data_IF_162776721551
#
_entry.id   IF_162776721551
#
_cell.length_a   1.000
_cell.length_b   1.000
_cell.length_c   1.000
_cell.angle_alpha   90.00
_cell.angle_beta   90.00
_cell.angle_gamma   90.00
#
_symmetry.space_group_name_H-M   'P 1'
#
loop_
_entity.id
_entity.type
_entity.pdbx_description
1 polymer ?
#
# COMPACT_ATOMS: atom_id res chain seq x y z
N UNK A 1 -69.72 -23.21 0.18
CA UNK A 1 -69.25 -23.29 0.99
C UNK A 1 -67.79 -23.50 1.17
N UNK A 2 -67.09 -22.12 1.01
CA UNK A 2 -65.33 -22.16 1.12
C UNK A 2 -64.59 -22.64 2.27
N UNK A 3 -64.07 -24.02 2.29
CA UNK A 3 -62.85 -23.58 2.99
C UNK A 3 -61.59 -24.16 2.13
N UNK A 4 -60.77 -22.76 1.96
CA UNK A 4 -59.07 -22.51 1.21
C UNK A 4 -57.99 -22.99 1.69
N UNK A 5 -57.78 -23.89 1.12
CA UNK A 5 -56.28 -24.34 1.51
C UNK A 5 -55.12 -23.39 1.73
N UNK A 6 -55.05 -22.98 2.25
CA UNK A 6 -54.01 -22.40 3.13
C UNK A 6 -52.03 -22.76 2.65
N UNK A 7 -51.59 -22.37 1.81
CA UNK A 7 -50.26 -22.33 1.66
C UNK A 7 -49.31 -21.93 2.45
N UNK A 8 -48.17 -22.34 3.15
CA UNK A 8 -47.63 -21.62 4.19
C UNK A 8 -46.32 -21.23 3.86
N UNK A 9 -46.38 -19.72 3.67
CA UNK A 9 -45.45 -18.56 3.55
C UNK A 9 -43.74 -19.10 2.51
N UNK A 10 -43.54 -18.93 1.79
CA UNK A 10 -42.29 -18.90 1.24
C UNK A 10 -41.33 -17.55 1.88
N UNK A 11 -40.70 -18.49 2.83
CA UNK A 11 -39.84 -17.56 3.62
C UNK A 11 -38.59 -16.67 2.47
N UNK A 12 -38.38 -15.72 2.19
CA UNK A 12 -37.31 -15.17 1.29
C UNK A 12 -35.90 -15.90 1.52
N UNK A 13 -35.40 -16.35 0.44
CA UNK A 13 -33.58 -17.24 0.96
C UNK A 13 -32.95 -16.28 0.60
N UNK A 14 -31.94 -15.67 1.50
CA UNK A 14 -31.31 -14.87 1.47
C UNK A 14 -30.24 -15.04 0.12
N UNK A 15 -30.21 -14.03 -0.29
CA UNK A 15 -29.72 -14.35 -1.86
C UNK A 15 -28.55 -14.61 -1.78
N UNK A 16 -28.12 -15.93 -2.44
CA UNK A 16 -26.81 -16.62 -2.33
C UNK A 16 -25.71 -15.19 -2.88
N UNK A 17 -25.03 -15.15 -2.01
CA UNK A 17 -23.72 -13.72 -2.15
C UNK A 17 -23.28 -14.48 -3.59
N UNK A 18 -23.07 -14.26 -4.69
CA UNK A 18 -22.63 -14.11 -5.68
C UNK A 18 -20.65 -14.42 -5.36
N UNK A 19 -20.27 -15.43 -5.19
CA UNK A 19 -19.10 -15.79 -5.15
C UNK A 19 -17.89 -15.19 -6.52
N UNK A 20 -18.18 -14.07 -7.11
CA UNK A 20 -17.76 -13.70 -8.19
C UNK A 20 -17.18 -11.77 -8.28
N UNK A 21 -17.35 -11.13 -7.38
CA UNK A 21 -16.15 -10.23 -7.00
C UNK A 21 -15.12 -10.22 -7.80
N UNK A 22 -14.43 -9.69 -8.69
CA UNK A 22 -12.97 -9.50 -8.53
C UNK A 22 -12.15 -9.94 -7.58
N UNK A 23 -11.02 -10.69 -7.49
CA UNK A 23 -10.49 -10.83 -6.58
C UNK A 23 -9.72 -9.92 -6.02
N UNK A 24 -9.31 -9.62 -4.84
CA UNK A 24 -9.21 -8.47 -4.10
C UNK A 24 -7.32 -8.22 -4.38
N UNK A 25 -7.05 -7.46 -5.48
CA UNK A 25 -5.61 -6.89 -5.81
C UNK A 25 -4.80 -6.52 -4.47
N UNK A 26 -4.52 -7.21 -3.89
CA UNK A 26 -3.86 -7.60 -1.99
C UNK A 26 -2.34 -7.90 -2.14
N UNK A 27 -1.38 -7.23 -1.91
CA UNK A 27 -0.02 -7.82 -1.77
C UNK A 27 0.63 -7.37 -0.66
N UNK A 28 0.60 -8.52 0.23
CA UNK A 28 1.66 -8.20 1.32
C UNK A 28 3.05 -8.86 1.81
N UNK A 29 4.35 -8.43 2.27
CA UNK A 29 5.03 -8.67 2.46
C UNK A 29 6.16 -8.23 3.73
N UNK A 30 6.97 -8.87 4.28
CA UNK A 30 7.81 -8.47 5.18
C UNK A 30 9.49 -8.53 4.66
N UNK A 31 10.02 -7.71 4.90
CA UNK A 31 11.65 -7.43 4.15
C UNK A 31 12.98 -6.93 5.25
N UNK A 32 13.60 -7.41 5.54
CA UNK A 32 14.76 -7.33 6.04
C UNK A 32 15.32 -5.51 5.95
N UNK A 33 14.98 -4.78 6.78
CA UNK A 33 16.07 -3.30 6.87
C UNK A 33 16.82 -3.54 6.71
N UNK A 34 16.74 -3.33 5.53
CA UNK A 34 18.23 -3.03 4.66
C UNK A 34 18.15 -2.90 3.37
N UNK A 35 18.86 -2.41 2.66
CA UNK A 35 19.20 -1.48 1.35
C UNK A 35 19.31 -2.95 0.50
N UNK A 36 19.74 -4.18 0.65
CA UNK A 36 18.96 -5.17 -0.45
C UNK A 36 17.34 -5.22 0.07
N UNK A 37 17.10 -5.24 1.31
CA UNK A 37 15.45 -5.45 1.54
C UNK A 37 14.62 -4.59 0.66
N UNK A 38 14.83 -3.32 0.74
CA UNK A 38 14.38 -2.63 -0.18
C UNK A 38 14.63 -2.50 -1.49
N UNK A 39 15.48 -3.20 -2.06
CA UNK A 39 15.55 -2.95 -3.35
C UNK A 39 14.31 -4.45 -3.87
N UNK A 40 14.80 -5.22 -3.08
CA UNK A 40 13.82 -6.89 -2.97
C UNK A 40 12.07 -6.02 -3.29
N UNK A 41 12.07 -5.25 -2.46
CA UNK A 41 10.51 -4.98 -2.36
C UNK A 41 10.14 -4.04 -3.80
N UNK A 42 10.77 -3.50 -4.15
CA UNK A 42 10.73 -2.48 -5.11
C UNK A 42 10.44 -3.22 -5.94
N UNK A 43 11.43 -4.12 -6.13
CA UNK A 43 10.96 -5.36 -7.74
C UNK A 43 10.07 -6.23 -7.48
N UNK A 44 9.83 -6.47 -6.30
CA UNK A 44 8.29 -7.45 -6.37
C UNK A 44 7.35 -6.65 -6.13
N UNK A 45 7.48 -5.46 -5.80
CA UNK A 45 6.23 -4.08 -6.49
C UNK A 45 6.06 -3.84 -7.69
N UNK A 46 7.15 -3.97 -8.44
CA UNK A 46 6.59 -4.01 -10.30
C UNK A 46 6.37 -5.08 -10.60
N UNK A 47 6.62 -6.60 -10.05
CA UNK A 47 6.01 -7.56 -10.78
C UNK A 47 4.98 -7.77 -10.59
N UNK A 48 4.14 -7.41 -9.14
CA UNK A 48 2.80 -7.11 -8.87
C UNK A 48 1.97 -6.62 -9.58
N UNK A 49 2.44 -5.27 -10.12
CA UNK A 49 1.87 -4.24 -11.03
C UNK A 49 2.02 -5.00 -12.22
N UNK A 50 2.39 -5.87 -12.64
CA UNK A 50 2.73 -6.47 -13.97
C UNK A 50 1.93 -8.02 -14.07
N UNK A 51 1.61 -9.01 -12.73
CA UNK A 51 0.26 -9.53 -12.22
C UNK A 51 -1.02 -8.69 -12.16
N UNK A 52 -1.23 -7.59 -12.08
CA UNK A 52 -2.81 -6.93 -11.79
C UNK A 52 -2.68 -6.24 -13.60
N UNK A 53 -2.40 -5.90 -14.53
CA UNK A 53 -1.93 -5.53 -15.74
C UNK A 53 -1.54 -4.37 -15.77
N UNK A 54 -0.88 -3.92 -15.22
CA UNK A 54 -0.15 -2.68 -15.44
C UNK A 54 1.12 -2.74 -16.17
N UNK A 55 1.98 -2.63 -17.41
CA UNK A 55 2.82 -3.37 -17.85
C UNK A 55 4.24 -2.94 -16.66
N UNK A 56 5.38 -2.99 -17.13
CA UNK A 56 6.62 -2.27 -15.80
C UNK A 56 6.47 -1.14 -16.42
N UNK A 57 6.64 -0.75 -17.48
CA UNK A 57 6.79 0.65 -18.50
C UNK A 57 5.98 1.24 -18.35
N UNK A 58 4.72 0.97 -17.63
CA UNK A 58 3.48 2.12 -17.97
C UNK A 58 3.63 3.49 -16.37
N UNK A 59 3.40 3.98 -16.45
CA UNK A 59 3.73 5.82 -15.88
C UNK A 59 3.20 5.15 -14.34
N UNK A 60 2.14 4.92 -14.19
CA UNK A 60 1.47 3.87 -13.20
C UNK A 60 2.64 3.20 -12.35
N UNK A 61 3.03 1.91 -13.09
CA UNK A 61 4.04 0.94 -12.42
C UNK A 61 5.53 2.04 -12.12
N UNK A 62 5.45 2.81 -13.03
CA UNK A 62 7.23 3.76 -12.57
C UNK A 62 6.67 4.82 -11.58
N UNK A 63 5.47 5.04 -11.22
CA UNK A 63 5.27 5.56 -9.84
C UNK A 63 5.40 5.01 -8.68
N UNK A 64 4.73 3.89 -9.25
CA UNK A 64 4.54 2.97 -7.69
C UNK A 64 5.95 2.57 -7.45
N UNK A 65 7.12 1.78 -8.48
CA UNK A 65 8.29 1.51 -8.00
C UNK A 65 8.96 2.80 -7.32
N UNK A 66 9.33 3.65 -7.66
CA UNK A 66 9.62 5.14 -7.41
C UNK A 66 9.26 5.33 -5.44
N UNK A 67 7.93 5.12 -5.86
CA UNK A 67 7.01 5.63 -3.98
C UNK A 67 7.61 4.38 -2.68
N UNK A 68 7.57 2.88 -3.42
CA UNK A 68 7.93 1.97 -2.99
C UNK A 68 9.46 1.77 -2.58
N UNK A 69 10.35 2.27 -3.59
CA UNK A 69 11.79 2.52 -3.17
C UNK A 69 12.14 3.51 -2.29
N UNK A 70 11.72 4.93 -2.59
CA UNK A 70 11.63 6.35 -1.51
C UNK A 70 10.86 5.71 0.21
N UNK A 71 9.82 4.96 0.27
CA UNK A 71 9.46 4.36 1.60
C UNK A 71 10.06 3.76 2.18
N UNK A 72 10.37 2.32 1.48
CA UNK A 72 11.19 1.71 1.98
C UNK A 72 12.61 1.83 2.54
N UNK A 73 13.56 3.14 1.63
CA UNK A 73 14.54 3.33 1.92
C UNK A 73 14.78 4.30 3.25
N UNK A 74 13.05 4.94 3.46
CA UNK A 74 13.09 5.57 4.68
C UNK A 74 12.80 4.72 6.07
N UNK A 75 12.20 3.45 5.60
CA UNK A 75 12.11 2.53 6.65
C UNK A 75 13.46 1.91 7.23
N UNK A 76 14.49 1.47 6.58
CA UNK A 76 15.56 1.57 6.12
C UNK A 76 16.47 2.22 7.50
N UNK A 77 16.55 3.20 6.91
CA UNK A 77 17.09 4.58 7.51
C UNK A 77 16.31 5.29 9.19
N UNK A 78 15.21 5.23 9.32
CA UNK A 78 14.42 5.72 10.04
C UNK A 78 13.36 4.71 10.87
N UNK A 79 13.01 3.65 10.35
CA UNK A 79 12.78 3.10 11.02
C UNK A 79 13.04 1.54 11.57
N UNK A 80 14.61 1.57 11.00
CA UNK A 80 15.51 0.32 11.77
C UNK A 80 15.32 0.07 13.41
N UNK A 81 15.36 -0.79 13.94
CA UNK A 81 14.90 -1.22 15.13
C UNK A 81 15.53 -3.11 14.41
N UNK A 82 17.42 -3.22 15.43
CA UNK A 82 17.37 -4.27 15.57
C UNK A 82 16.55 -5.50 15.63
N UNK A 83 16.83 -6.43 14.64
CA UNK A 83 15.96 -7.98 14.81
C UNK A 83 14.58 -7.59 14.10
N UNK A 84 14.08 -6.20 13.55
CA UNK A 84 13.32 -5.78 12.99
C UNK A 84 12.77 -5.59 11.58
N UNK A 85 11.89 -6.19 10.73
CA UNK A 85 11.68 -6.40 9.53
C UNK A 85 10.86 -4.84 9.24
N UNK A 86 10.65 -4.24 8.16
CA UNK A 86 9.87 -3.50 6.95
C UNK A 86 8.83 -4.81 6.74
N UNK A 87 7.16 -3.61 6.33
CA UNK A 87 6.23 -4.47 5.73
C UNK A 87 5.93 -3.75 5.19
N UNK A 88 6.28 -4.16 3.22
CA UNK A 88 5.40 -3.36 2.17
C UNK A 88 3.67 -4.07 2.12
N UNK A 89 2.75 -3.37 1.94
CA UNK A 89 1.76 -3.74 1.19
C UNK A 89 1.32 -2.85 0.26
N UNK A 90 0.81 -3.94 -1.20
CA UNK A 90 -0.03 -3.07 -2.14
C UNK A 90 -1.54 -3.43 -2.15
N UNK A 91 -2.30 -2.10 -2.21
CA UNK A 91 -3.49 -2.63 -2.61
C UNK A 91 -4.25 -1.47 -3.59
N UNK A 92 -5.16 -2.26 -4.68
CA UNK A 92 -6.42 -1.45 -5.58
C UNK A 92 -7.05 -1.40 -5.09
N UNK A 93 -7.57 -0.04 -4.58
CA UNK A 93 -8.79 0.83 -4.10
C UNK A 93 -9.82 1.62 -5.11
N UNK A 94 -10.72 1.24 -5.89
CA UNK A 94 -10.91 1.57 -6.58
C UNK A 94 -10.07 2.33 -7.49
N UNK A 95 -10.21 3.51 -8.21
CA UNK A 95 -9.21 4.10 -9.03
C UNK A 95 -7.75 4.50 -8.37
N UNK A 96 -7.35 3.44 -7.59
CA UNK A 96 -5.71 3.97 -6.56
C UNK A 96 -5.27 3.11 -6.27
N UNK A 97 -3.98 3.16 -6.48
CA UNK A 97 -3.10 1.79 -5.96
C UNK A 97 -2.68 2.74 -4.53
N UNK A 98 -2.75 1.81 -3.34
CA UNK A 98 -2.47 1.97 -1.93
C UNK A 98 -1.26 1.51 -1.96
N UNK A 99 -0.16 2.19 -1.55
CA UNK A 99 1.29 1.62 -0.66
C UNK A 99 1.54 2.14 0.66
N UNK A 100 1.40 0.86 1.11
CA UNK A 100 2.09 0.99 2.45
C UNK A 100 3.13 0.35 2.84
N UNK A 101 4.08 1.09 3.97
CA UNK A 101 5.83 0.81 4.28
C UNK A 101 5.39 1.18 6.07
N UNK A 102 5.05 -0.65 6.92
CA UNK A 102 5.15 -0.39 8.31
C UNK A 102 6.84 -0.10 8.41
N UNK A 103 6.99 -0.05 9.92
CA UNK A 103 8.51 -0.14 9.99
C UNK A 103 8.01 -0.33 11.73
N UNK A 104 8.96 -0.49 12.90
CA UNK A 104 9.25 -0.75 13.86
C UNK A 104 9.45 1.05 14.96
N UNK A 105 9.51 1.95 14.44
CA UNK A 105 10.09 2.86 14.91
C UNK A 105 8.66 3.66 15.48
N UNK A 106 8.48 3.95 16.20
CA UNK A 106 7.29 5.14 16.64
C UNK A 106 7.24 6.44 16.09
N UNK A 107 8.95 6.94 15.64
CA UNK A 107 8.71 8.46 15.28
C UNK A 107 7.86 8.42 13.73
N UNK A 108 7.34 9.63 13.89
CA UNK A 108 6.50 9.70 12.54
C UNK A 108 7.63 10.73 11.72
N UNK A 109 7.24 10.72 10.30
CA UNK A 109 8.44 11.38 9.45
C UNK A 109 7.88 12.86 9.85
N UNK A 110 8.32 13.80 9.23
CA UNK A 110 8.48 15.41 9.41
C UNK A 110 7.02 15.43 8.44
N UNK A 111 6.03 16.46 8.90
CA UNK A 111 5.18 17.36 8.44
C UNK A 111 5.32 17.50 7.12
N UNK A 112 6.11 17.94 6.59
CA UNK A 112 6.89 18.72 5.40
C UNK A 112 7.94 18.37 5.06
N UNK A 113 8.70 17.58 3.68
CA UNK A 113 9.62 17.61 3.44
C UNK A 113 10.83 18.87 3.77
N UNK A 114 12.04 18.49 4.26
CA UNK A 114 12.77 19.84 4.63
C UNK A 114 13.48 20.39 3.41
N UNK A 115 13.56 21.45 3.08
CA UNK A 115 14.51 22.09 2.39
C UNK A 115 15.75 21.35 1.96
N UNK A 116 15.67 21.05 0.93
CA UNK A 116 16.84 20.37 0.41
C UNK A 116 18.21 21.41 0.84
N UNK A 117 19.03 20.37 1.91
CA UNK A 117 20.35 21.15 1.66
C UNK A 117 20.91 20.82 0.49
N UNK A 118 22.11 21.20 0.16
CA UNK A 118 22.85 20.96 -1.14
C UNK A 118 23.70 19.69 -0.83
N UNK A 119 23.91 19.44 0.56
CA UNK A 119 24.55 18.29 1.17
C UNK A 119 23.99 16.79 1.56
N UNK A 120 22.45 16.98 1.88
CA UNK A 120 21.59 16.13 2.38
C UNK A 120 20.77 15.04 1.06
N UNK A 121 21.26 13.91 0.69
CA UNK A 121 20.57 13.19 -0.03
C UNK A 121 19.26 12.96 1.01
N UNK A 122 19.30 13.11 2.48
CA UNK A 122 18.15 12.65 3.06
C UNK A 122 17.03 13.22 3.01
N UNK A 123 16.73 14.18 2.40
CA UNK A 123 15.66 15.37 2.20
C UNK A 123 14.78 14.77 1.07
N UNK A 124 15.56 14.42 0.02
CA UNK A 124 14.76 13.99 -1.14
C UNK A 124 13.38 13.07 -1.45
N UNK A 125 13.89 11.83 -0.45
CA UNK A 125 12.78 11.17 -0.55
C UNK A 125 11.73 11.52 -0.26
N UNK A 126 11.17 12.06 0.75
CA UNK A 126 9.66 12.68 1.06
C UNK A 126 9.15 13.74 0.25
N UNK A 127 10.48 14.42 -0.74
CA UNK A 127 10.20 15.42 -1.37
C UNK A 127 9.40 14.47 -2.93
N UNK A 128 10.18 13.17 -2.90
CA UNK A 128 9.02 12.22 -4.43
C UNK A 128 7.97 11.71 -3.67
N UNK A 129 7.64 11.55 -2.61
CA UNK A 129 6.75 10.92 -2.07
C UNK A 129 5.49 12.34 -2.48
N UNK A 130 5.97 13.62 -1.81
CA UNK A 130 4.70 14.88 -2.07
C UNK A 130 4.50 14.88 -3.53
N UNK A 131 5.51 14.90 -4.32
CA UNK A 131 5.21 15.00 -5.86
C UNK A 131 4.41 14.43 -6.69
N UNK A 132 4.79 12.64 -6.24
CA UNK A 132 4.14 11.86 -6.76
C UNK A 132 2.50 10.93 -6.58
N UNK A 133 2.88 11.25 -5.43
CA UNK A 133 1.16 10.73 -4.83
C UNK A 133 0.47 11.62 -4.86
N UNK A 134 -0.67 11.27 -5.33
CA UNK A 134 -2.17 11.81 -5.24
C UNK A 134 -2.45 12.02 -3.49
N UNK A 135 -2.24 11.24 -2.56
CA UNK A 135 -2.34 11.55 -1.26
C UNK A 135 -1.12 10.79 -0.30
N UNK A 136 -0.66 10.95 0.21
CA UNK A 136 0.13 10.29 1.42
C UNK A 136 0.08 11.04 2.80
N UNK A 137 0.41 10.10 3.91
CA UNK A 137 0.72 10.02 5.22
C UNK A 137 1.30 9.16 6.17
N UNK A 138 1.14 9.24 7.62
CA UNK A 138 1.40 8.33 8.47
C UNK A 138 0.45 8.30 8.98
N UNK A 139 0.58 7.17 9.86
CA UNK A 139 -0.31 6.98 10.86
C UNK A 139 0.01 5.54 12.19
N UNK A 140 0.38 6.10 13.53
CA UNK A 140 1.12 5.38 13.89
C UNK A 140 0.52 3.49 14.29
N UNK A 141 0.91 2.81 14.74
CA UNK A 141 0.87 1.37 14.67
C UNK A 141 0.88 0.90 16.12
N UNK A 142 -0.27 0.10 16.21
CA UNK A 142 -0.30 -0.69 17.74
C UNK A 142 -0.11 -1.98 17.62
N UNK A 143 0.86 -2.51 17.97
CA UNK A 143 1.39 -2.16 19.97
C UNK A 143 2.54 -0.90 19.43
N UNK A 144 3.20 -1.02 18.41
CA UNK A 144 4.44 -0.32 18.02
C UNK A 144 4.72 0.06 16.35
N UNK A 145 5.60 1.15 16.73
CA UNK A 145 5.50 1.40 15.38
C UNK A 145 4.69 2.35 14.29
N UNK A 146 5.02 2.12 13.10
CA UNK A 146 3.75 3.35 11.89
C UNK A 146 4.12 2.50 10.59
N UNK A 147 2.85 3.36 9.78
CA UNK A 147 2.92 3.12 8.69
C UNK A 147 2.73 4.44 8.31
N UNK A 148 4.22 4.19 7.15
CA UNK A 148 3.68 5.50 5.91
C UNK A 148 3.10 4.87 4.75
N UNK A 149 2.16 5.46 3.73
CA UNK A 149 1.46 5.37 3.11
C UNK A 149 1.32 6.26 2.00
N UNK A 150 1.33 6.17 0.61
CA UNK A 150 0.86 6.61 -0.49
C UNK A 150 -0.12 6.17 -1.48
N UNK A 151 -0.48 7.32 -1.96
CA UNK A 151 -1.90 6.54 -2.93
C UNK A 151 -1.19 6.95 -4.50
N UNK A 152 -1.71 6.38 -5.51
CA UNK A 152 -1.49 6.73 -6.45
C UNK A 152 -2.42 6.75 -7.62
N UNK A 153 -2.49 7.35 -8.65
CA UNK A 153 -4.01 6.85 -9.26
C UNK A 153 -3.98 6.27 -10.50
N UNK A 154 -4.78 5.26 -10.34
CA UNK A 154 -4.67 4.20 -11.86
C UNK A 154 -4.41 4.35 -13.36
N UNK A 155 -4.80 5.91 -13.20
CA UNK A 155 -5.37 6.51 -14.58
C UNK A 155 -4.53 6.23 -15.83
N UNK A 156 -4.83 5.73 -16.89
CA UNK A 156 -4.56 5.14 -17.79
C UNK A 156 -5.66 5.44 -19.07
#
# INVERSE_FOLDING_TARGET
MLMTTTTPDEEPQPGAAHPGGPEPRLFTMRFTSSAKGARLARKLAVRRMEEWGWPAASDTSCTVSLLVGELAANAVRHGRVPGRDFRLALEVRGEAIRIEVADASPIPPPAAPPSPSADEESGRGLLLVDILATRWGAVPRDPVGKTVWAEVATTG
#
